data_IF_731669437348
#
_entry.id   IF_731669437348
#
_cell.length_a   1.000
_cell.length_b   1.000
_cell.length_c   1.000
_cell.angle_alpha   90.00
_cell.angle_beta   90.00
_cell.angle_gamma   90.00
#
_symmetry.space_group_name_H-M   'P 1'
#
loop_
_entity.id
_entity.type
_entity.pdbx_description
1 polymer ?
#
# COMPACT_ATOMS: atom_id res chain seq x y z
N UNK A 1 -5.67 4.31 -7.98
CA UNK A 1 -5.99 5.77 -8.14
C UNK A 1 -5.76 6.33 -6.95
N UNK A 2 -4.77 7.51 -7.20
CA UNK A 2 -4.48 7.96 -5.83
C UNK A 2 -4.54 9.15 -5.47
N UNK A 3 -5.56 10.00 -4.37
CA UNK A 3 -5.54 10.67 -3.87
C UNK A 3 -3.73 11.89 -3.44
N UNK A 4 -4.14 13.63 -3.81
CA UNK A 4 -3.17 14.05 -3.06
C UNK A 4 -2.74 13.74 -1.82
N UNK A 5 -3.70 13.88 -1.07
CA UNK A 5 -3.45 13.03 0.37
C UNK A 5 -3.87 11.81 0.69
N UNK A 6 -3.05 11.24 1.27
CA UNK A 6 -3.62 9.70 1.80
C UNK A 6 -3.56 9.23 3.83
N UNK A 7 -4.78 9.05 3.75
CA UNK A 7 -4.31 8.99 5.64
C UNK A 7 -4.58 7.35 5.98
N UNK A 8 -4.58 7.52 7.10
CA UNK A 8 -4.54 5.82 7.84
C UNK A 8 -3.74 5.94 9.25
N UNK A 9 -3.81 4.87 10.11
CA UNK A 9 -3.65 4.85 10.90
C UNK A 9 -2.29 3.51 11.12
N UNK A 10 -0.79 4.35 11.79
CA UNK A 10 0.29 3.71 11.69
C UNK A 10 0.52 2.69 13.12
N UNK A 11 0.56 1.23 12.72
CA UNK A 11 1.12 1.05 13.96
C UNK A 11 2.39 -0.33 13.56
N UNK A 12 2.86 -0.85 14.48
CA UNK A 12 3.98 -1.74 14.56
C UNK A 12 3.40 -2.56 13.26
N UNK A 13 4.41 -2.81 12.44
CA UNK A 13 4.22 -3.92 10.97
C UNK A 13 2.60 -3.27 10.38
N UNK A 14 1.54 -3.05 10.54
CA UNK A 14 0.67 -2.32 9.79
C UNK A 14 0.46 -1.17 10.05
N UNK A 15 -0.31 -0.82 8.55
CA UNK A 15 -1.19 0.30 7.98
C UNK A 15 -3.03 -0.03 7.86
N UNK A 16 -3.52 0.75 8.59
CA UNK A 16 -4.89 0.85 8.54
C UNK A 16 -5.87 1.70 8.19
N UNK A 17 -7.02 1.54 8.20
CA UNK A 17 -8.30 2.42 7.74
C UNK A 17 -7.73 3.38 6.54
N UNK A 18 -7.01 2.50 5.43
CA UNK A 18 -6.73 4.12 4.47
C UNK A 18 -7.53 4.31 3.90
N UNK A 19 -7.16 5.58 3.22
CA UNK A 19 -8.42 6.55 2.70
C UNK A 19 -7.28 7.54 1.64
N UNK A 20 -7.74 7.25 0.15
CA UNK A 20 -7.28 8.23 -0.49
C UNK A 20 -6.15 7.09 -1.93
N UNK A 21 -6.30 6.00 -1.73
CA UNK A 21 -5.65 5.09 -2.49
C UNK A 21 -6.45 3.83 -2.82
N UNK A 22 -6.72 3.63 -4.25
CA UNK A 22 -7.32 2.62 -4.74
C UNK A 22 -7.13 1.73 -6.32
N UNK A 23 -6.79 0.40 -5.86
CA UNK A 23 -6.27 -0.93 -6.37
C UNK A 23 -7.61 -0.82 -7.82
N UNK A 24 -7.64 -1.18 -9.13
CA UNK A 24 -7.94 -1.66 -9.85
C UNK A 24 -8.03 -3.29 -10.14
N UNK A 25 -9.67 -3.54 -9.78
CA UNK A 25 -9.87 -5.48 -10.08
C UNK A 25 -10.80 -5.36 -11.11
N UNK A 26 -10.07 -6.07 -12.24
CA UNK A 26 -10.60 -6.48 -13.32
C UNK A 26 -12.00 -5.17 -13.80
N UNK A 27 -12.99 -4.70 -13.17
CA UNK A 27 -13.99 -3.55 -13.59
C UNK A 27 -14.09 -2.60 -12.10
N UNK A 28 -13.57 -3.32 -11.02
CA UNK A 28 -13.78 -1.65 -10.12
C UNK A 28 -12.39 -1.31 -9.60
N UNK A 29 -12.93 -0.58 -8.77
CA UNK A 29 -11.49 0.72 -7.90
C UNK A 29 -12.29 -0.21 -6.42
N UNK A 30 -11.43 -0.63 -6.17
CA UNK A 30 -11.23 -0.91 -4.71
C UNK A 30 -10.55 -0.51 -3.76
N UNK A 31 -10.57 -0.06 -2.25
CA UNK A 31 -9.70 0.81 -1.56
C UNK A 31 -9.03 -0.34 -0.72
N UNK A 32 -7.87 0.10 -0.91
CA UNK A 32 -6.90 -0.93 0.56
C UNK A 32 -7.20 -0.40 1.85
N UNK A 33 -8.07 -1.80 2.39
CA UNK A 33 -8.26 -2.16 3.54
C UNK A 33 -7.36 -1.56 5.03
N UNK A 34 -6.64 -2.65 4.28
CA UNK A 34 -4.79 -2.86 5.69
C UNK A 34 -3.53 -2.99 4.34
N UNK A 35 -2.90 -2.73 5.27
CA UNK A 35 -0.96 -3.35 4.71
C UNK A 35 0.09 -3.91 5.68
N UNK A 36 0.16 -5.27 5.87
CA UNK A 36 0.76 -5.91 7.36
C UNK A 36 2.20 -5.84 6.21
N UNK A 37 3.58 -5.88 7.29
CA UNK A 37 4.46 -6.17 7.12
C UNK A 37 4.55 -7.52 7.81
N UNK A 38 5.30 -8.87 6.99
CA UNK A 38 5.42 -9.80 7.74
C UNK A 38 7.30 -10.14 7.12
N UNK A 39 8.22 -9.80 8.08
CA UNK A 39 9.32 -9.71 7.82
C UNK A 39 10.00 -9.23 6.22
N UNK A 40 10.00 -9.57 5.72
CA UNK A 40 10.84 -8.73 4.18
C UNK A 40 9.59 -9.11 3.26
N UNK A 41 8.18 -9.12 3.82
CA UNK A 41 6.88 -8.94 2.57
C UNK A 41 6.08 -8.13 3.57
N UNK A 42 5.49 -7.23 2.70
CA UNK A 42 4.22 -6.56 2.66
C UNK A 42 2.81 -7.32 1.80
N UNK A 43 2.01 -7.58 2.74
CA UNK A 43 0.77 -8.01 2.56
C UNK A 43 -0.23 -6.99 1.92
N UNK A 44 -1.35 -6.79 1.10
CA UNK A 44 -1.73 -5.44 0.45
C UNK A 44 -3.06 -6.09 0.39
N UNK A 45 -4.34 -5.83 1.79
CA UNK A 45 -5.77 -6.38 1.28
C UNK A 45 -6.52 -5.20 1.28
N UNK A 46 -7.35 -5.59 0.03
CA UNK A 46 -8.76 -5.52 -0.37
C UNK A 46 -9.98 -6.01 0.65
N UNK A 47 -9.57 -6.56 1.47
CA UNK A 47 -10.65 -7.50 2.35
C UNK A 47 -11.30 -8.75 1.53
N UNK A 48 -11.48 -8.98 0.07
CA UNK A 48 -11.96 -9.93 -0.28
C UNK A 48 -10.45 -11.07 -0.93
N UNK A 49 -9.46 -9.97 -1.05
CA UNK A 49 -8.30 -10.47 -1.45
C UNK A 49 -7.15 -9.76 -0.95
N UNK A 50 -5.80 -10.22 -1.46
CA UNK A 50 -4.48 -9.43 -1.03
C UNK A 50 -3.72 -10.17 -1.66
N UNK A 51 -2.63 -9.66 -1.84
CA UNK A 51 -1.22 -9.71 -2.99
C UNK A 51 -0.23 -9.41 -1.76
N UNK A 52 0.83 -10.23 -2.06
CA UNK A 52 2.39 -10.01 -1.12
C UNK A 52 3.41 -9.15 -2.11
N UNK A 53 4.18 -8.42 -1.17
CA UNK A 53 4.98 -7.34 -2.70
C UNK A 53 6.53 -7.73 -1.27
N UNK A 54 7.45 -8.18 -2.04
CA UNK A 54 8.82 -7.39 -1.36
C UNK A 54 9.49 -6.22 -0.83
N UNK A 55 9.29 -6.27 0.55
CA UNK A 55 9.88 -5.06 0.98
C UNK A 55 10.59 -4.39 0.41
N UNK A 56 11.49 -4.98 0.17
CA UNK A 56 12.40 -4.23 -1.24
C UNK A 56 12.19 -3.61 -2.54
N UNK A 57 11.04 -3.84 -2.66
CA UNK A 57 10.29 -3.02 -3.80
C UNK A 57 9.73 -1.59 -3.76
N UNK A 58 10.11 -0.90 -2.23
CA UNK A 58 9.91 -0.41 -1.54
C UNK A 58 11.01 0.67 -0.86
N UNK A 59 12.16 -0.08 -1.21
CA UNK A 59 13.42 1.20 -0.51
C UNK A 59 13.82 2.06 -1.75
N UNK A 60 13.30 2.19 -2.76
CA UNK A 60 13.33 3.59 -3.72
C UNK A 60 12.17 3.92 -3.60
N UNK A 61 12.17 6.01 -3.21
CA UNK A 61 11.26 6.69 -3.12
C UNK A 61 10.79 7.05 -4.86
N UNK A 62 10.29 7.03 -5.49
CA UNK A 62 10.13 7.47 -7.05
C UNK A 62 10.36 9.13 -6.99
N UNK A 63 9.87 9.47 -6.30
CA UNK A 63 9.93 11.49 -6.28
C UNK A 63 11.13 11.64 -5.60
N UNK A 64 12.24 11.23 -5.36
CA UNK A 64 13.44 12.02 -4.15
C UNK A 64 14.54 11.01 -5.13
N UNK A 65 14.41 10.27 -6.40
CA UNK A 65 15.64 9.88 -7.08
C UNK A 65 15.98 10.91 -8.47
N UNK A 66 15.86 12.19 -7.82
CA UNK A 66 16.52 12.89 -8.71
C UNK A 66 17.64 13.40 -7.87
N UNK A 67 18.82 12.88 -7.29
CA UNK A 67 19.52 13.08 -6.02
C UNK A 67 20.50 11.62 -6.39
N UNK A 68 21.33 11.65 -7.38
CA UNK A 68 22.28 10.95 -7.86
C UNK A 68 22.70 11.53 -9.20
#
# INVERSE_FOLDING_TARGET
KYKSTIEGVIAEDKLSKLSGIQVKELILWLSIAEVIRDVDELEFSVGIASADFPVRNFDECPACGLWL
#
